data_IF_012042702980
#
_entry.id   IF_012042702980
#
_cell.length_a   1.000
_cell.length_b   1.000
_cell.length_c   1.000
_cell.angle_alpha   90.00
_cell.angle_beta   90.00
_cell.angle_gamma   90.00
#
_symmetry.space_group_name_H-M   'P 1'
#
loop_
_entity.id
_entity.type
_entity.pdbx_description
1 polymer ?
#
# COMPACT_ATOMS: atom_id res chain seq x y z
N UNK A 1 40.05 7.36 -20.09
CA UNK A 1 40.14 6.22 -18.97
C UNK A 1 39.39 6.85 -18.33
N UNK A 2 39.47 7.82 -17.32
CA UNK A 2 39.19 8.06 -15.73
C UNK A 2 38.31 8.81 -15.68
N UNK A 3 37.77 9.75 -17.19
CA UNK A 3 36.75 10.72 -17.16
C UNK A 3 34.98 9.81 -17.53
N UNK A 4 35.60 8.57 -17.85
CA UNK A 4 34.30 7.76 -18.45
C UNK A 4 33.99 6.94 -17.27
N UNK A 5 34.63 6.66 -16.33
CA UNK A 5 34.31 6.03 -14.82
C UNK A 5 33.82 7.31 -13.95
N UNK A 6 34.05 8.19 -13.90
CA UNK A 6 33.23 9.21 -13.01
C UNK A 6 31.50 9.43 -13.69
N UNK A 7 31.82 9.77 -14.97
CA UNK A 7 30.40 9.76 -15.72
C UNK A 7 29.63 8.54 -15.22
N UNK A 8 29.55 7.02 -15.47
CA UNK A 8 29.31 6.08 -15.06
C UNK A 8 29.35 6.04 -13.44
N UNK A 9 29.64 6.43 -13.09
CA UNK A 9 29.90 6.19 -11.01
C UNK A 9 28.14 7.53 -10.98
N UNK A 10 28.69 8.15 -11.28
CA UNK A 10 27.60 9.51 -11.40
C UNK A 10 26.17 9.15 -11.74
N UNK A 11 26.19 8.47 -12.83
CA UNK A 11 24.63 7.73 -13.33
C UNK A 11 24.13 6.67 -12.52
N UNK A 12 25.35 5.68 -11.62
CA UNK A 12 24.97 4.71 -11.02
C UNK A 12 24.33 5.13 -9.78
N UNK A 13 25.08 6.39 -9.67
CA UNK A 13 24.54 7.31 -8.02
C UNK A 13 23.44 7.82 -8.54
N UNK A 14 22.72 8.29 -9.14
CA UNK A 14 21.66 9.04 -9.65
C UNK A 14 20.45 8.22 -9.87
N UNK A 15 20.61 6.69 -10.35
CA UNK A 15 19.43 5.75 -10.58
C UNK A 15 18.63 5.60 -9.44
N UNK A 16 19.24 5.42 -8.02
CA UNK A 16 18.42 5.46 -7.07
C UNK A 16 18.10 6.89 -6.55
N UNK A 17 18.54 7.67 -6.61
CA UNK A 17 18.12 9.46 -6.41
C UNK A 17 16.84 9.37 -7.38
N UNK A 18 17.06 9.75 -8.76
CA UNK A 18 15.85 8.88 -9.61
C UNK A 18 14.40 8.47 -9.05
N UNK A 19 15.26 7.01 -8.80
CA UNK A 19 13.67 6.61 -8.30
C UNK A 19 13.23 7.08 -6.77
N UNK A 20 13.61 7.94 -6.23
CA UNK A 20 13.33 8.40 -4.84
C UNK A 20 13.33 9.93 -5.17
N UNK A 21 13.49 10.48 -6.69
CA UNK A 21 12.95 11.56 -7.12
C UNK A 21 11.22 11.44 -7.45
N UNK A 22 10.92 10.22 -7.85
CA UNK A 22 9.26 10.13 -8.24
C UNK A 22 8.72 9.79 -7.04
N UNK A 23 9.25 9.45 -5.68
CA UNK A 23 8.26 9.50 -4.48
C UNK A 23 8.25 10.61 -3.96
N UNK A 24 6.71 11.05 -4.30
CA UNK A 24 6.59 12.27 -3.15
C UNK A 24 6.91 11.82 -1.78
N UNK A 25 7.19 13.26 -1.57
CA UNK A 25 8.29 13.34 -0.21
C UNK A 25 6.88 13.14 1.07
N UNK A 26 7.26 12.66 2.46
CA UNK A 26 6.48 12.04 3.38
C UNK A 26 5.99 13.36 3.49
N UNK A 27 4.63 13.66 3.91
CA UNK A 27 4.07 14.62 4.80
C UNK A 27 4.14 14.29 6.00
N UNK A 28 4.14 15.88 6.83
CA UNK A 28 3.89 15.45 8.49
C UNK A 28 2.58 15.56 8.35
N UNK A 29 1.96 15.15 9.56
CA UNK A 29 0.14 14.84 9.61
C UNK A 29 0.39 15.08 11.63
N UNK A 30 -0.90 16.07 11.66
CA UNK A 30 -1.18 16.16 12.96
C UNK A 30 -1.48 14.70 13.47
N UNK A 31 -1.02 14.64 14.39
CA UNK A 31 -1.11 12.79 15.03
C UNK A 31 -1.18 13.10 16.70
N UNK A 32 -2.11 12.62 16.94
CA UNK A 32 -2.42 12.64 19.07
C UNK A 32 -2.83 11.80 19.62
N UNK A 33 -2.29 11.42 20.70
CA UNK A 33 -2.42 10.24 21.67
C UNK A 33 -4.56 10.18 21.53
N UNK A 34 -5.12 8.88 21.38
CA UNK A 34 -6.44 8.68 21.45
C UNK A 34 -6.57 8.34 23.20
N UNK A 35 -5.77 7.53 23.41
CA UNK A 35 -6.07 6.56 24.58
C UNK A 35 -4.66 5.54 24.68
N UNK A 36 -4.53 5.59 26.19
CA UNK A 36 -2.92 4.89 26.89
C UNK A 36 -4.01 3.48 27.07
N UNK A 37 -3.57 2.31 26.97
CA UNK A 37 -4.51 0.93 27.29
C UNK A 37 -3.49 0.20 28.15
N UNK A 38 -4.24 -0.10 29.22
CA UNK A 38 -3.97 -1.80 29.83
C UNK A 38 -3.87 -2.80 29.52
N UNK A 39 -3.02 -3.77 29.06
CA UNK A 39 -3.72 -5.04 28.98
C UNK A 39 -2.73 -6.12 29.70
N UNK A 40 -2.91 -6.94 28.85
CA UNK A 40 -2.02 -8.64 29.70
C UNK A 40 -0.67 -8.07 29.69
N UNK A 41 0.24 -7.52 29.02
CA UNK A 41 1.36 -7.30 29.00
C UNK A 41 2.02 -8.25 27.84
N UNK A 42 1.14 -8.58 27.18
CA UNK A 42 1.72 -9.37 26.21
C UNK A 42 1.75 -8.12 24.48
N UNK A 43 2.70 -8.77 23.89
CA UNK A 43 2.64 -7.49 22.40
C UNK A 43 1.09 -7.26 21.85
N UNK A 44 0.99 -5.92 21.53
CA UNK A 44 0.12 -5.09 20.99
C UNK A 44 -0.56 -5.79 19.82
N UNK A 45 -1.06 -5.99 19.26
CA UNK A 45 -1.66 -6.60 17.61
C UNK A 45 -2.42 -5.32 17.04
N UNK A 46 -3.54 -6.26 16.70
CA UNK A 46 -4.94 -6.04 15.51
C UNK A 46 -5.78 -5.07 16.41
N UNK A 47 -6.13 -4.19 15.66
CA UNK A 47 -7.23 -3.40 16.09
C UNK A 47 -8.17 -2.86 15.73
N UNK A 48 -9.43 -3.28 15.88
CA UNK A 48 -10.60 -2.86 14.94
C UNK A 48 -11.52 -2.19 16.13
N UNK A 49 -13.10 -0.72 15.57
CA UNK A 49 -13.64 -0.29 16.43
C UNK A 49 -15.01 -0.47 15.87
N UNK A 50 -16.09 -0.90 16.65
CA UNK A 50 -17.38 -1.69 16.20
C UNK A 50 -18.28 -0.52 17.02
N UNK A 51 -19.02 0.06 16.90
CA UNK A 51 -20.23 0.83 17.47
C UNK A 51 -19.41 1.50 18.60
N UNK A 52 -19.67 1.47 19.94
CA UNK A 52 -18.80 2.30 20.68
C UNK A 52 -17.58 0.55 21.85
N UNK A 53 -17.44 -0.01 20.91
CA UNK A 53 -16.28 -0.75 21.79
C UNK A 53 -14.97 -0.42 20.89
N UNK A 54 -14.45 -0.39 21.17
CA UNK A 54 -12.39 -1.55 20.65
C UNK A 54 -12.50 -2.27 21.02
N UNK A 55 -11.72 -3.00 19.98
CA UNK A 55 -11.35 -4.16 19.88
C UNK A 55 -9.87 -4.28 19.95
N UNK A 56 -9.02 -4.27 20.65
CA UNK A 56 -7.40 -4.19 20.58
C UNK A 56 -6.95 -5.80 20.83
N UNK A 57 -6.33 -6.22 20.50
CA UNK A 57 -5.70 -7.53 20.02
C UNK A 57 -4.54 -7.65 20.44
N UNK A 58 -4.04 -8.97 21.37
CA UNK A 58 -2.76 -9.25 22.13
C UNK A 58 -2.20 -10.52 21.05
N UNK A 59 -1.22 -10.23 20.85
CA UNK A 59 -0.67 -11.69 20.62
C UNK A 59 -0.95 -13.27 21.03
N UNK A 60 -1.18 -13.64 20.35
CA UNK A 60 -1.72 -15.03 20.73
C UNK A 60 -3.38 -15.11 20.80
N UNK A 61 -3.21 -14.04 20.81
CA UNK A 61 -5.43 -14.18 20.24
C UNK A 61 -6.30 -14.01 21.82
N UNK A 62 -5.54 -12.70 22.75
CA UNK A 62 -6.44 -12.30 23.50
C UNK A 62 -6.70 -11.01 23.32
N UNK A 63 -8.17 -10.84 23.04
CA UNK A 63 -9.03 -9.37 23.14
C UNK A 63 -9.25 -8.35 23.93
N UNK A 64 -8.46 -7.18 24.56
CA UNK A 64 -9.00 -6.56 25.50
C UNK A 64 -10.11 -5.46 24.78
N UNK A 65 -11.26 -5.64 25.31
CA UNK A 65 -12.29 -4.46 24.84
C UNK A 65 -12.28 -3.10 25.69
N UNK A 66 -12.35 -2.21 25.26
CA UNK A 66 -12.14 -1.01 25.64
C UNK A 66 -13.73 0.01 25.50
N UNK A 67 -14.17 0.84 26.39
CA UNK A 67 -15.32 1.67 25.95
C UNK A 67 -14.79 2.86 25.10
N UNK A 68 -15.09 2.70 23.67
CA UNK A 68 -14.88 3.91 22.66
C UNK A 68 -15.50 5.12 23.54
N UNK A 69 -16.03 5.95 24.23
CA UNK A 69 -16.40 7.15 24.79
C UNK A 69 -15.54 7.47 26.30
N UNK A 70 -15.29 6.14 26.86
CA UNK A 70 -14.19 6.55 28.16
C UNK A 70 -12.90 6.95 27.82
N UNK A 71 -12.03 7.30 28.45
CA UNK A 71 -10.63 7.51 28.51
C UNK A 71 -10.22 6.62 29.33
N UNK A 72 -10.63 5.95 30.27
CA UNK A 72 -9.93 5.01 30.97
C UNK A 72 -9.37 4.31 30.40
N UNK A 73 -8.01 3.96 31.03
CA UNK A 73 -6.68 2.71 30.22
C UNK A 73 -7.28 1.42 30.28
N UNK A 74 -7.95 1.04 31.38
CA UNK A 74 -8.19 -0.48 31.76
C UNK A 74 -9.21 -0.55 30.69
N UNK A 75 -9.08 -2.39 30.76
CA UNK A 75 -10.45 -2.83 29.84
C UNK A 75 -11.61 -2.87 30.48
N UNK A 76 -12.81 -2.47 29.79
CA UNK A 76 -13.92 -3.29 30.23
C UNK A 76 -14.46 -4.73 30.24
N UNK A 77 -13.92 -5.17 29.37
CA UNK A 77 -14.02 -6.57 29.31
C UNK A 77 -12.64 -7.21 28.55
N UNK A 78 -12.33 -8.30 28.73
CA UNK A 78 -11.61 -9.55 27.50
C UNK A 78 -11.86 -10.83 27.61
N UNK A 79 -11.10 -11.58 26.53
CA UNK A 79 -11.54 -12.76 25.86
C UNK A 79 -10.25 -13.40 24.95
N UNK A 80 -10.64 -14.35 25.16
CA UNK A 80 -9.83 -15.06 24.22
C UNK A 80 -10.35 -15.20 23.09
N UNK A 81 -10.25 -15.50 21.54
CA UNK A 81 -10.01 -15.62 20.52
C UNK A 81 -10.44 -17.29 20.33
N UNK A 82 -11.32 -17.67 19.63
CA UNK A 82 -11.39 -18.99 19.00
C UNK A 82 -10.31 -19.72 18.57
N UNK A 83 -9.97 -18.49 17.94
CA UNK A 83 -8.52 -19.25 17.07
C UNK A 83 -6.66 -18.50 17.96
N UNK A 84 -7.33 -18.71 18.94
CA UNK A 84 -6.16 -18.15 20.11
C UNK A 84 -5.02 -19.96 19.89
N UNK A 85 -3.38 -19.62 19.68
CA UNK A 85 -2.61 -20.07 19.41
C UNK A 85 -1.52 -19.60 19.85
N UNK A 86 -0.24 -19.85 20.27
CA UNK A 86 0.70 -19.58 19.90
C UNK A 86 1.25 -18.93 18.48
N UNK A 87 1.03 -19.48 17.67
CA UNK A 87 1.09 -18.66 16.49
C UNK A 87 0.10 -18.18 15.40
N UNK A 88 -0.77 -18.01 16.19
CA UNK A 88 -1.71 -16.44 15.81
C UNK A 88 -0.86 -15.50 16.35
N UNK A 89 -0.30 -14.84 15.40
CA UNK A 89 0.16 -13.40 15.94
C UNK A 89 -1.21 -11.72 15.53
N UNK A 90 -2.04 -12.14 15.13
CA UNK A 90 -3.19 -11.58 15.38
C UNK A 90 -2.96 -10.23 14.80
N UNK A 91 -1.98 -10.14 13.85
CA UNK A 91 -1.32 -9.23 13.10
C UNK A 91 -2.44 -7.88 12.58
N UNK A 92 -3.65 -8.62 11.73
CA UNK A 92 -4.72 -7.43 11.51
C UNK A 92 -5.97 -8.52 11.86
N UNK A 93 -6.69 -7.09 12.33
CA UNK A 93 -8.26 -7.65 12.60
C UNK A 93 -9.34 -6.60 11.55
N UNK A 94 -10.24 -7.54 11.06
CA UNK A 94 -11.62 -6.02 10.76
C UNK A 94 -12.71 -7.02 10.46
N UNK A 95 -14.16 -6.06 11.04
CA UNK A 95 -14.96 -6.71 11.10
C UNK A 95 -15.76 -7.02 9.27
N UNK A 96 -16.14 -7.81 9.46
CA UNK A 96 -17.18 -7.83 7.57
C UNK A 96 -18.13 -7.49 7.52
N UNK A 97 -19.03 -7.92 6.28
CA UNK A 97 -20.58 -7.43 5.98
C UNK A 97 -21.56 -8.42 6.31
N UNK A 98 -21.18 -9.62 7.00
CA UNK A 98 -22.05 -10.79 7.45
C UNK A 98 -22.20 -10.96 9.01
N UNK A 99 -23.05 -11.25 9.38
CA UNK A 99 -23.32 -11.52 11.25
C UNK A 99 -23.91 -12.67 11.07
N UNK A 100 -23.12 -13.44 12.11
CA UNK A 100 -23.70 -14.76 12.50
C UNK A 100 -25.29 -14.87 13.01
N UNK A 101 -25.99 -15.66 12.77
CA UNK A 101 -27.53 -15.71 13.98
C UNK A 101 -26.80 -16.01 15.09
N UNK A 102 -27.76 -14.79 15.81
CA UNK A 102 -27.64 -14.64 17.06
C UNK A 102 -26.16 -13.99 17.55
N UNK A 103 -25.02 -13.92 16.78
CA UNK A 103 -24.09 -12.67 16.93
C UNK A 103 -24.27 -11.12 17.23
N UNK A 104 -23.40 -10.88 18.43
CA UNK A 104 -23.52 -9.38 18.33
C UNK A 104 -23.01 -8.26 17.69
N UNK A 105 -22.45 -9.03 17.01
CA UNK A 105 -21.16 -8.16 16.09
C UNK A 105 -21.28 -9.01 14.79
N UNK A 106 -21.03 -8.17 13.71
CA UNK A 106 -20.45 -8.95 12.14
C UNK A 106 -18.98 -9.64 12.54
N UNK A 107 -18.77 -10.62 11.27
CA UNK A 107 -18.04 -11.51 11.71
C UNK A 107 -16.85 -10.66 11.48
N UNK A 108 -15.54 -11.43 12.03
CA UNK A 108 -14.26 -10.77 12.84
C UNK A 108 -13.17 -11.73 12.06
N UNK A 109 -12.65 -10.89 10.66
CA UNK A 109 -11.61 -11.44 10.13
C UNK A 109 -10.21 -11.08 10.56
N UNK A 110 -9.86 -12.17 10.68
CA UNK A 110 -8.56 -12.42 11.64
C UNK A 110 -7.20 -12.90 10.98
N UNK A 111 -5.97 -11.91 10.65
CA UNK A 111 -4.88 -11.88 10.03
C UNK A 111 -3.65 -12.73 10.97
N UNK A 112 -2.92 -14.05 10.59
CA UNK A 112 -2.15 -14.52 11.52
C UNK A 112 -1.06 -14.04 12.16
N UNK A 113 -0.53 -13.58 10.85
CA UNK A 113 0.96 -12.39 10.50
C UNK A 113 1.87 -13.39 10.34
N UNK A 114 2.05 -15.15 11.02
CA UNK A 114 3.42 -15.44 11.28
C UNK A 114 4.09 -16.03 10.05
N UNK A 115 4.80 -15.71 9.56
CA UNK A 115 5.73 -16.26 8.51
C UNK A 115 6.15 -17.78 9.00
N UNK A 116 5.99 -18.42 7.69
CA UNK A 116 6.48 -19.91 8.50
C UNK A 116 5.76 -20.63 9.41
N UNK A 117 4.96 -20.21 9.86
CA UNK A 117 3.89 -21.42 10.60
C UNK A 117 2.61 -22.16 9.85
N UNK A 118 2.14 -23.20 10.03
CA UNK A 118 1.42 -24.03 9.72
C UNK A 118 -0.52 -22.59 9.39
N UNK A 119 -0.19 -21.44 10.31
CA UNK A 119 -1.09 -20.39 10.06
C UNK A 119 -1.58 -19.90 8.79
N UNK A 120 -0.20 -19.58 8.42
CA UNK A 120 0.75 -18.47 7.23
C UNK A 120 -0.42 -18.11 6.19
N UNK A 121 -1.11 -18.86 5.91
CA UNK A 121 -2.29 -19.19 4.86
C UNK A 121 -3.49 -18.85 5.40
N UNK A 122 -3.80 -18.79 5.83
CA UNK A 122 -5.07 -18.89 6.73
C UNK A 122 -5.60 -17.48 7.10
N UNK A 123 -7.01 -17.28 7.28
CA UNK A 123 -8.14 -16.30 7.84
C UNK A 123 -9.34 -16.58 8.57
N UNK A 124 -9.38 -16.94 9.68
CA UNK A 124 -10.23 -16.94 10.54
C UNK A 124 -11.03 -16.20 10.88
N UNK A 125 -12.05 -16.37 10.42
CA UNK A 125 -13.62 -15.80 10.55
C UNK A 125 -13.76 -16.00 11.76
N UNK A 126 -14.30 -14.96 12.70
CA UNK A 126 -15.02 -15.22 14.41
C UNK A 126 -16.44 -14.37 14.18
N UNK A 127 -17.05 -15.41 14.94
CA UNK A 127 -18.43 -14.96 15.27
C UNK A 127 -18.36 -14.43 17.12
N UNK A 128 -18.57 -13.33 17.23
CA UNK A 128 -18.62 -12.91 18.63
C UNK A 128 -19.77 -12.30 18.80
N UNK A 129 -19.89 -12.80 20.44
CA UNK A 129 -21.75 -12.72 20.92
C UNK A 129 -20.99 -12.05 22.40
N UNK A 130 -21.79 -11.09 22.97
CA UNK A 130 -21.95 -10.29 23.78
C UNK A 130 -23.14 -10.71 24.69
N UNK A 131 -22.92 -11.07 26.11
CA UNK A 131 -24.61 -11.29 27.18
C UNK A 131 -23.56 -10.18 28.77
N UNK A 132 -24.21 -8.95 28.41
CA UNK A 132 -24.17 -8.35 29.52
C UNK A 132 -22.34 -8.08 28.98
N UNK A 133 -21.90 -7.61 30.09
CA UNK A 133 -20.04 -7.61 29.96
C UNK A 133 -19.15 -9.03 29.53
N UNK A 134 -19.62 -9.92 29.56
CA UNK A 134 -19.01 -11.14 28.60
C UNK A 134 -18.94 -11.24 27.51
N UNK A 135 -17.90 -11.02 26.59
CA UNK A 135 -17.37 -11.40 25.32
C UNK A 135 -17.15 -13.00 25.32
N UNK A 136 -17.56 -13.52 23.91
CA UNK A 136 -16.88 -14.86 23.96
C UNK A 136 -16.71 -14.88 22.42
N UNK A 137 -15.98 -15.84 21.55
CA UNK A 137 -16.27 -15.83 20.01
C UNK A 137 -15.88 -17.22 20.02
N UNK A 138 -16.39 -17.69 18.53
CA UNK A 138 -16.60 -19.34 18.02
C UNK A 138 -16.18 -18.68 16.69
N UNK A 139 -15.18 -19.81 15.91
CA UNK A 139 -14.64 -19.88 14.53
C UNK A 139 -16.14 -20.38 13.67
N UNK A 140 -16.44 -19.43 13.10
CA UNK A 140 -17.62 -19.53 11.95
C UNK A 140 -17.32 -20.04 10.76
N UNK A 141 -16.27 -19.50 10.06
CA UNK A 141 -15.18 -20.26 9.12
C UNK A 141 -13.64 -19.75 9.20
N UNK A 142 -13.16 -20.80 8.46
CA UNK A 142 -11.77 -20.84 8.10
C UNK A 142 -11.38 -20.41 6.43
N UNK A 143 -10.70 -19.56 6.24
CA UNK A 143 -10.57 -19.24 5.03
C UNK A 143 -8.94 -19.80 4.23
N UNK A 144 -8.78 -20.29 3.57
CA UNK A 144 -7.09 -20.49 3.12
C UNK A 144 -7.24 -20.39 1.63
N UNK A 145 -5.91 -19.33 1.74
CA UNK A 145 -5.57 -18.54 0.49
C UNK A 145 -4.42 -20.10 -0.16
N UNK A 146 -4.18 -20.40 -1.30
CA UNK A 146 -3.80 -21.21 -1.94
C UNK A 146 -3.21 -20.42 -3.49
N UNK A 147 -2.05 -19.47 -3.38
CA UNK A 147 -1.12 -18.78 -4.18
C UNK A 147 0.01 -20.24 -4.79
N UNK A 148 -0.53 -21.17 -5.17
CA UNK A 148 0.44 -22.26 -5.74
C UNK A 148 0.59 -22.08 -7.33
N UNK A 149 -1.03 -21.36 -7.98
CA UNK A 149 -1.08 -21.65 -8.95
C UNK A 149 -0.74 -19.72 -9.69
N UNK A 150 -1.08 -19.49 -8.89
CA UNK A 150 -1.12 -17.54 -9.16
C UNK A 150 -0.37 -17.48 -10.61
N UNK A 151 1.03 -17.59 -10.94
CA UNK A 151 1.56 -17.12 -11.82
C UNK A 151 1.40 -18.45 -13.32
N UNK A 152 0.77 -19.34 -13.42
CA UNK A 152 0.32 -20.06 -14.25
C UNK A 152 -1.13 -19.05 -14.95
N UNK A 153 -1.59 -18.41 -14.45
CA UNK A 153 -2.86 -17.63 -14.75
C UNK A 153 -1.95 -16.15 -14.72
N UNK A 154 -1.03 -15.80 -14.90
CA UNK A 154 -0.52 -14.55 -15.22
C UNK A 154 -0.45 -13.49 -14.01
N UNK A 155 -0.99 -14.18 -12.95
CA UNK A 155 -0.94 -13.33 -11.38
C UNK A 155 0.48 -13.07 -11.41
N UNK A 156 0.81 -12.13 -10.09
CA UNK A 156 1.70 -12.11 -9.17
C UNK A 156 1.95 -13.12 -8.22
N UNK A 157 2.67 -13.32 -7.65
CA UNK A 157 2.62 -14.69 -6.37
C UNK A 157 3.28 -13.61 -5.54
N UNK A 158 2.65 -13.96 -4.12
CA UNK A 158 2.82 -13.01 -2.60
C UNK A 158 3.60 -13.47 -2.02
N UNK A 159 4.34 -13.08 -0.92
CA UNK A 159 5.31 -13.75 -0.19
C UNK A 159 4.29 -14.33 1.35
N UNK A 160 4.79 -14.97 1.97
CA UNK A 160 3.65 -15.53 3.03
C UNK A 160 3.37 -14.21 4.39
N UNK A 161 2.39 -14.96 5.01
CA UNK A 161 1.51 -14.20 5.79
C UNK A 161 0.63 -12.71 5.89
N UNK A 162 0.13 -13.11 4.31
CA UNK A 162 -0.56 -12.01 3.76
C UNK A 162 -1.58 -11.02 5.03
N UNK A 163 -1.52 -9.87 4.74
CA UNK A 163 -2.82 -9.34 5.52
C UNK A 163 -3.96 -9.19 4.94
N UNK A 164 -5.09 -9.57 5.77
CA UNK A 164 -6.56 -10.08 4.94
C UNK A 164 -7.41 -8.45 5.29
N UNK A 165 -7.55 -7.87 4.46
CA UNK A 165 -8.51 -6.63 4.63
C UNK A 165 -9.81 -6.69 3.91
N UNK A 166 -10.94 -6.38 4.91
CA UNK A 166 -12.42 -6.31 4.47
C UNK A 166 -12.60 -4.94 4.19
N UNK A 167 -13.28 -4.95 2.45
CA UNK A 167 -13.72 -4.09 2.13
C UNK A 167 -14.92 -3.83 2.46
N UNK A 168 -15.46 -3.28 3.33
CA UNK A 168 -17.19 -3.60 3.76
C UNK A 168 -17.68 -2.36 2.76
N UNK A 169 -17.15 -1.46 2.42
CA UNK A 169 -18.01 -0.28 1.52
C UNK A 169 -18.73 -1.32 0.69
N UNK A 170 -17.75 -2.38 -0.30
CA UNK A 170 -17.68 -2.25 -1.80
C UNK A 170 -18.16 -4.01 -1.51
N UNK A 171 -18.19 -4.28 -0.64
CA UNK A 171 -18.46 -5.96 0.09
C UNK A 171 -16.87 -7.21 -1.18
N UNK A 172 -16.08 -6.95 -0.80
CA UNK A 172 -14.55 -8.04 -1.04
C UNK A 172 -14.08 -7.72 -0.18
N UNK A 173 -12.71 -9.18 -0.14
CA UNK A 173 -11.99 -9.22 0.67
C UNK A 173 -10.58 -9.18 -0.20
N UNK A 174 -9.24 -7.97 0.36
CA UNK A 174 -7.94 -7.80 -0.25
C UNK A 174 -6.81 -8.85 0.65
N UNK A 175 -6.09 -9.35 -0.03
CA UNK A 175 -5.34 -9.91 0.07
C UNK A 175 -4.13 -9.07 -0.40
N UNK A 176 -3.15 -8.73 1.07
CA UNK A 176 -1.84 -8.05 0.88
C UNK A 176 -0.87 -8.33 1.32
N UNK A 177 0.10 -8.30 0.47
CA UNK A 177 1.33 -8.61 0.73
C UNK A 177 3.00 -8.03 -0.26
N UNK A 178 3.81 -8.06 0.25
CA UNK A 178 4.85 -8.21 -0.28
C UNK A 178 5.52 -9.11 -1.41
N UNK A 179 5.89 -9.07 -2.66
CA UNK A 179 5.88 -9.84 -3.77
C UNK A 179 7.11 -10.63 -3.54
N UNK A 180 7.80 -10.40 -2.37
CA UNK A 180 9.39 -11.27 -1.94
C UNK A 180 9.26 -10.90 -0.59
N UNK A 181 10.45 -11.65 -0.01
CA UNK A 181 10.55 -11.88 1.45
C UNK A 181 10.64 -10.17 2.01
N UNK A 182 10.40 -9.45 3.10
CA UNK A 182 11.01 -8.43 3.19
C UNK A 182 12.19 -8.50 4.32
N UNK A 183 13.19 -7.71 3.98
CA UNK A 183 14.44 -7.91 4.99
C UNK A 183 14.59 -7.18 5.74
N UNK A 184 14.97 -7.52 6.95
CA UNK A 184 14.90 -6.18 8.59
C UNK A 184 15.67 -4.74 7.97
N UNK A 185 16.30 -4.60 7.27
CA UNK A 185 17.07 -3.08 6.36
C UNK A 185 16.26 -2.97 5.74
N UNK A 186 14.99 -2.71 5.10
CA UNK A 186 14.16 -2.56 4.15
C UNK A 186 14.40 -1.30 2.83
N UNK A 187 15.10 -0.17 3.95
CA UNK A 187 15.16 1.22 2.87
C UNK A 187 16.48 0.98 2.24
N UNK A 188 17.05 0.04 2.21
CA UNK A 188 17.79 -0.25 1.18
C UNK A 188 17.67 -1.37 0.08
N UNK A 189 16.63 -2.08 0.27
CA UNK A 189 15.83 -2.65 -1.49
C UNK A 189 14.41 -2.58 -1.11
N UNK A 190 14.25 -1.16 -1.08
CA UNK A 190 12.68 -0.78 -1.47
C UNK A 190 11.90 -0.94 -2.37
N UNK A 191 13.15 -0.16 -3.46
CA UNK A 191 12.79 -0.87 -4.92
C UNK A 191 13.41 -1.56 -5.62
N UNK A 192 13.32 -2.82 -4.86
CA UNK A 192 13.25 -4.00 -5.50
C UNK A 192 12.82 -4.86 -5.61
N UNK A 193 11.24 -4.76 -4.28
CA UNK A 193 10.04 -4.98 -3.69
C UNK A 193 8.87 -4.57 -4.31
N UNK A 194 8.36 -4.90 -3.87
CA UNK A 194 6.64 -4.18 -4.56
C UNK A 194 5.14 -4.93 -3.74
N UNK A 195 4.58 -4.15 -2.79
CA UNK A 195 3.15 -4.87 -2.83
C UNK A 195 2.08 -5.11 -3.71
N UNK A 196 1.44 -5.66 -3.45
CA UNK A 196 0.32 -6.49 -4.44
C UNK A 196 -0.68 -7.06 -3.48
N UNK A 197 -1.69 -5.80 -3.95
CA UNK A 197 -3.43 -6.50 -3.18
C UNK A 197 -3.85 -7.21 -4.61
N UNK A 198 -4.63 -8.13 -3.96
CA UNK A 198 -5.30 -9.62 -4.60
C UNK A 198 -6.66 -9.44 -4.49
N UNK A 199 -7.28 -9.20 -5.12
CA UNK A 199 -9.05 -8.97 -4.82
C UNK A 199 -9.77 -10.20 -4.98
N UNK A 200 -10.68 -10.34 -3.83
CA UNK A 200 -11.49 -11.76 -4.02
C UNK A 200 -12.76 -11.12 -3.31
N UNK A 201 -14.08 -12.11 -3.68
CA UNK A 201 -15.39 -11.89 -2.89
C UNK A 201 -15.00 -12.57 -1.59
N UNK A 202 -16.00 -11.75 -0.63
CA UNK A 202 -16.08 -12.55 0.70
C UNK A 202 -16.77 -13.54 0.79
N UNK A 203 -16.59 -14.80 0.74
CA UNK A 203 -16.97 -15.99 1.31
C UNK A 203 -18.19 -16.19 1.92
N UNK A 204 -19.46 -16.40 1.84
CA UNK A 204 -20.62 -16.38 2.82
C UNK A 204 -20.12 -17.67 3.89
N UNK A 205 -20.87 -17.26 4.67
CA UNK A 205 -21.01 -18.91 5.84
C UNK A 205 -22.08 -19.72 5.45
N UNK A 206 -22.86 -19.52 4.49
CA UNK A 206 -23.37 -20.75 3.49
C UNK A 206 -22.57 -21.63 2.53
N UNK A 207 -21.31 -21.29 2.62
CA UNK A 207 -20.12 -22.23 1.81
C UNK A 207 -19.40 -23.15 2.80
N UNK A 208 -19.47 -23.40 3.90
CA UNK A 208 -19.02 -24.17 4.64
C UNK A 208 -18.24 -23.59 5.61
N UNK A 209 -17.91 -24.71 6.65
CA UNK A 209 -17.21 -23.95 7.51
C UNK A 209 -15.14 -23.88 7.09
N UNK A 210 -14.77 -24.16 6.04
CA UNK A 210 -13.76 -24.30 5.43
C UNK A 210 -14.33 -23.82 4.23
N UNK A 211 -13.40 -22.87 3.34
CA UNK A 211 -13.28 -22.32 1.99
C UNK A 211 -11.77 -21.92 1.42
N UNK A 212 -11.26 -22.54 0.65
CA UNK A 212 -10.22 -22.31 -0.08
C UNK A 212 -10.36 -21.23 -1.16
N UNK A 213 -9.40 -19.87 -1.46
CA UNK A 213 -9.30 -19.30 -2.79
C UNK A 213 -8.53 -19.61 -3.50
N UNK A 214 -8.30 -19.98 -4.75
CA UNK A 214 -7.28 -19.96 -5.70
C UNK A 214 -6.84 -19.08 -6.73
N UNK A 215 -6.57 -19.37 -7.57
CA UNK A 215 -6.32 -18.60 -8.55
C UNK A 215 -7.62 -18.26 -9.73
N UNK A 216 -8.17 -18.86 -9.20
CA UNK A 216 -9.77 -18.78 -10.28
C UNK A 216 -10.90 -17.86 -9.69
N UNK A 217 -10.64 -17.60 -8.24
CA UNK A 217 -11.65 -16.75 -7.30
C UNK A 217 -10.60 -15.12 -7.33
N UNK A 218 -9.62 -15.22 -8.12
CA UNK A 218 -9.21 -13.59 -8.22
C UNK A 218 -9.99 -13.08 -9.15
N UNK A 219 -10.66 -11.42 -8.22
CA UNK A 219 -11.22 -10.70 -9.40
C UNK A 219 -10.36 -9.62 -10.13
N UNK A 220 -9.42 -9.18 -9.13
CA UNK A 220 -8.62 -7.86 -9.64
C UNK A 220 -6.98 -8.39 -8.46
N UNK A 221 -6.50 -8.11 -9.68
CA UNK A 221 -4.74 -7.83 -9.06
C UNK A 221 -4.54 -6.70 -9.17
N UNK A 222 -3.70 -5.44 -8.12
CA UNK A 222 -2.53 -4.25 -8.20
C UNK A 222 -1.15 -4.51 -7.62
N UNK A 223 -0.22 -4.39 -8.76
CA UNK A 223 1.01 -4.44 -8.37
C UNK A 223 1.42 -3.10 -8.17
N UNK A 224 1.80 -2.61 -6.69
CA UNK A 224 1.71 -1.19 -7.03
C UNK A 224 3.38 -0.79 -6.72
N UNK A 225 3.93 0.41 -7.22
CA UNK A 225 5.10 0.59 -7.79
C UNK A 225 6.14 0.40 -6.63
N UNK A 226 7.23 0.29 -7.18
CA UNK A 226 8.50 0.15 -6.24
C UNK A 226 8.64 0.61 -5.05
N UNK A 227 8.59 -0.19 -3.65
CA UNK A 227 8.64 0.59 -2.53
C UNK A 227 8.19 -0.24 -1.26
N UNK A 228 8.46 -1.20 -0.45
CA UNK A 228 8.42 -2.22 0.07
C UNK A 228 9.15 -1.77 1.33
N UNK A 229 8.28 -1.18 2.73
CA UNK A 229 9.04 -0.66 3.78
C UNK A 229 9.12 -1.94 5.11
N UNK A 230 9.33 -2.32 6.01
CA UNK A 230 8.86 -2.86 7.60
C UNK A 230 7.29 -3.04 8.00
N UNK A 231 6.69 -4.04 7.45
CA UNK A 231 5.22 -4.05 7.42
C UNK A 231 4.55 -4.27 8.84
N UNK A 232 3.62 -3.83 8.70
CA UNK A 232 2.70 -4.06 10.32
C UNK A 232 1.78 -4.43 9.70
N UNK A 233 0.70 -3.64 9.83
CA UNK A 233 -1.10 -3.83 9.40
C UNK A 233 -1.60 -2.38 9.00
N UNK A 234 -3.16 -2.88 8.59
CA UNK A 234 -3.99 -1.50 8.41
C UNK A 234 -5.19 -2.05 8.10
N UNK A 235 -5.81 -1.23 7.06
CA UNK A 235 -7.73 -1.58 6.43
C UNK A 235 -7.70 -1.27 5.32
N UNK A 236 -8.85 -1.42 5.21
CA UNK A 236 -9.40 -0.64 4.01
C UNK A 236 -10.36 0.13 4.47
N UNK A 237 -10.59 1.14 3.43
CA UNK A 237 -11.48 2.25 3.59
C UNK A 237 -11.77 3.28 1.90
N UNK A 238 -12.77 3.49 1.97
CA UNK A 238 -13.22 4.04 0.42
C UNK A 238 -12.04 3.84 -0.66
N UNK A 239 -12.07 1.89 -1.18
CA UNK A 239 -11.12 1.49 -2.09
C UNK A 239 -9.94 1.76 -1.76
N UNK A 240 -8.82 2.19 -0.63
CA UNK A 240 -7.84 2.56 -0.36
C UNK A 240 -7.39 1.45 0.99
N UNK A 241 -6.03 1.05 0.25
CA UNK A 241 -5.27 0.56 2.07
C UNK A 241 -4.65 1.40 2.57
N UNK A 242 -4.71 1.65 3.67
CA UNK A 242 -4.29 2.74 5.13
C UNK A 242 -3.53 1.63 5.73
N UNK A 243 -1.93 1.61 5.02
CA UNK A 243 -0.96 0.54 5.83
C UNK A 243 -0.08 1.15 6.95
N UNK A 244 0.06 0.93 7.91
CA UNK A 244 1.34 1.18 8.84
C UNK A 244 2.50 0.40 8.56
N UNK A 245 3.95 0.79 9.46
CA UNK A 245 5.19 0.14 8.84
C UNK A 245 5.72 1.42 9.68
N UNK A 246 6.91 0.22 10.14
CA UNK A 246 8.25 0.51 10.66
C UNK A 246 8.22 -0.12 12.32
N UNK A 247 9.21 0.57 13.10
CA UNK A 247 9.09 0.00 14.76
C UNK A 247 9.77 1.33 15.42
N UNK A 248 9.24 2.59 15.07
CA UNK A 248 8.91 3.48 16.20
C UNK A 248 10.47 4.22 16.20
N UNK A 249 11.21 4.28 17.01
CA UNK A 249 12.55 5.34 17.50
C UNK A 249 13.38 3.98 17.99
N UNK A 250 12.94 2.47 17.74
CA UNK A 250 13.67 1.66 18.01
C UNK A 250 14.68 1.06 17.07
N UNK A 251 14.11 1.30 15.68
CA UNK A 251 15.53 1.73 15.23
C UNK A 251 14.99 2.83 13.75
N UNK A 252 15.80 3.68 13.53
CA UNK A 252 15.71 4.74 12.76
C UNK A 252 15.81 4.43 11.34
N UNK A 253 16.00 3.45 11.22
CA UNK A 253 16.37 2.66 9.87
C UNK A 253 15.01 2.25 9.06
N UNK A 254 14.05 2.02 10.54
CA UNK A 254 12.62 1.66 9.74
C UNK A 254 11.64 3.00 10.68
N UNK A 255 11.53 3.79 10.42
CA UNK A 255 10.70 5.06 10.93
C UNK A 255 9.21 4.54 10.66
N UNK A 256 8.42 4.56 11.39
CA UNK A 256 7.28 4.96 11.80
C UNK A 256 6.23 5.99 10.59
N UNK A 257 5.44 5.19 9.56
CA UNK A 257 5.17 5.73 8.89
C UNK A 257 3.79 5.37 8.29
N UNK A 258 2.92 5.65 7.61
CA UNK A 258 1.73 5.04 7.39
C UNK A 258 1.40 5.54 5.74
N UNK A 259 1.01 4.62 4.94
CA UNK A 259 0.89 4.54 3.37
C UNK A 259 -0.38 4.32 3.23
N UNK A 260 -0.81 4.96 2.30
CA UNK A 260 -2.34 4.87 1.50
C UNK A 260 -2.05 4.64 -0.33
N UNK A 261 -2.61 3.36 -0.18
CA UNK A 261 -2.55 2.18 -1.64
C UNK A 261 -3.85 2.51 -2.33
N UNK A 262 -4.16 3.26 -3.12
CA UNK A 262 -5.40 3.20 -4.07
C UNK A 262 -5.47 2.28 -4.64
N UNK A 263 -6.76 1.68 -4.39
CA UNK A 263 -6.92 0.04 -5.74
C UNK A 263 -7.19 0.38 -6.85
N UNK A 264 -8.24 1.95 -6.98
CA UNK A 264 -8.96 1.86 -8.05
C UNK A 264 -8.09 2.83 -9.20
N UNK A 265 -7.00 3.45 -8.34
CA UNK A 265 -6.22 4.46 -9.39
C UNK A 265 -4.55 3.28 -9.43
N UNK A 266 -4.48 2.39 -8.96
CA UNK A 266 -3.13 1.05 -8.97
C UNK A 266 -1.89 2.29 -8.34
N UNK A 267 -1.99 3.28 -7.36
CA UNK A 267 -1.02 4.05 -7.38
C UNK A 267 -0.81 4.04 -5.28
N UNK A 268 0.39 4.55 -5.14
CA UNK A 268 0.29 5.07 -3.80
C UNK A 268 -0.12 6.33 -3.83
N UNK A 269 -0.76 7.18 -3.21
CA UNK A 269 -1.73 8.64 -3.17
C UNK A 269 -0.91 9.12 -1.82
N UNK A 270 -0.54 8.47 -0.94
CA UNK A 270 -0.46 9.75 0.30
C UNK A 270 0.86 8.68 1.32
N UNK A 271 1.92 9.10 1.90
CA UNK A 271 2.74 8.80 2.86
C UNK A 271 2.70 9.45 4.04
N UNK A 272 2.64 9.43 5.20
CA UNK A 272 2.65 10.18 6.64
C UNK A 272 3.68 9.52 6.83
N UNK A 273 4.86 10.69 7.07
CA UNK A 273 5.49 10.57 8.71
C UNK A 273 4.87 10.67 9.78
N UNK A 274 4.78 9.88 10.36
CA UNK A 274 4.52 9.69 12.25
C UNK A 274 5.62 9.42 13.03
N UNK A 275 6.48 9.73 12.78
CA UNK A 275 7.65 9.27 13.80
C UNK A 275 8.10 10.15 14.79
N UNK A 276 7.32 11.24 14.69
CA UNK A 276 7.84 12.00 15.97
C UNK A 276 6.70 12.06 17.15
N UNK A 277 6.08 11.75 16.60
CA UNK A 277 4.31 11.38 17.51
C UNK A 277 4.72 10.04 18.00
N UNK A 278 4.66 9.20 16.55
CA UNK A 278 4.26 7.53 17.20
C UNK A 278 5.34 7.05 17.33
N UNK A 279 5.84 7.04 18.40
CA UNK A 279 7.65 7.01 18.76
C UNK A 279 7.71 5.51 18.85
N UNK A 280 6.28 4.78 19.00
CA UNK A 280 6.57 3.09 19.26
C UNK A 280 6.40 2.43 17.68
N UNK A 281 6.29 0.89 17.69
CA UNK A 281 5.92 0.43 16.86
C UNK A 281 4.19 0.24 16.54
N UNK A 282 3.94 1.22 15.38
CA UNK A 282 2.24 1.02 14.66
C UNK A 282 2.28 -0.08 14.50
N UNK A 283 1.18 -0.82 14.79
CA UNK A 283 0.93 -2.37 14.38
C UNK A 283 -0.15 -2.42 13.89
N UNK A 284 -1.62 -1.73 13.67
CA UNK A 284 -2.56 -1.89 12.83
C UNK A 284 -3.72 -0.29 12.83
N UNK A 285 -4.42 -0.42 11.89
CA UNK A 285 -5.26 0.70 11.48
C UNK A 285 -6.60 0.37 11.59
N UNK A 286 -7.07 1.67 11.96
CA UNK A 286 -9.02 1.37 11.92
C UNK A 286 -9.21 2.94 11.49
N UNK A 287 -10.66 2.86 10.33
CA UNK A 287 -11.00 4.24 10.08
C UNK A 287 -12.47 3.83 9.97
N UNK A 288 -12.55 4.98 11.23
CA UNK A 288 -14.01 5.29 12.24
C UNK A 288 -14.48 6.59 12.15
N UNK A 289 -15.49 7.10 11.36
CA UNK A 289 -16.19 8.61 10.98
C UNK A 289 -14.83 9.39 10.47
N UNK A 290 -14.31 9.20 9.39
CA UNK A 290 -13.28 10.03 8.93
C UNK A 290 -12.08 10.19 9.46
N UNK A 291 -11.99 9.09 10.95
CA UNK A 291 -10.59 9.72 11.92
C UNK A 291 -10.29 8.15 11.29
N UNK A 292 -9.06 8.40 11.30
CA UNK A 292 -7.96 7.21 11.61
C UNK A 292 -7.23 6.69 12.31
N UNK A 293 -7.30 5.53 13.40
CA UNK A 293 -7.20 4.98 14.34
C UNK A 293 -5.50 4.34 14.78
N UNK A 294 -4.57 4.22 15.12
CA UNK A 294 -3.65 3.59 15.02
C UNK A 294 -3.03 2.96 16.26
N UNK A 295 -3.15 1.54 16.32
CA UNK A 295 -2.76 1.31 17.22
C UNK A 295 -0.99 0.62 17.20
N UNK A 296 -0.68 0.97 18.94
CA UNK A 296 1.02 0.36 18.94
C UNK A 296 1.36 -0.17 19.91
N UNK A 297 2.60 -0.97 20.00
CA UNK A 297 3.12 -2.01 20.82
C UNK A 297 4.38 -1.14 21.03
N UNK A 298 4.37 -1.23 22.47
CA UNK A 298 5.71 -0.52 23.57
C UNK A 298 6.44 -1.66 23.53
N UNK A 299 7.68 -1.28 23.76
CA UNK A 299 8.41 -2.40 24.25
C UNK A 299 8.81 -2.21 26.16
N UNK A 300 7.43 -3.19 26.66
CA UNK A 300 7.47 -3.15 27.67
C UNK A 300 8.77 -3.41 28.72
N UNK A 301 9.85 -3.97 27.78
CA UNK A 301 11.35 -4.51 28.30
C UNK A 301 12.06 -3.43 28.67
N UNK A 302 11.70 -2.17 28.11
CA UNK A 302 12.89 -0.94 27.98
C UNK A 302 11.52 0.39 28.40
N UNK A 303 10.55 0.44 28.62
CA UNK A 303 9.24 1.67 29.07
C UNK A 303 8.21 1.29 29.93
N UNK A 304 8.31 2.09 31.36
CA UNK A 304 6.92 2.04 31.76
C UNK A 304 6.02 2.71 30.93
N UNK A 305 5.90 3.04 29.75
CA UNK A 305 5.10 3.41 29.11
C UNK A 305 3.88 2.44 28.91
N UNK A 306 2.60 2.85 28.54
CA UNK A 306 1.82 1.86 27.99
C UNK A 306 1.38 1.74 26.55
N UNK A 307 1.11 0.90 25.72
CA UNK A 307 0.71 1.06 24.47
C UNK A 307 -0.39 2.26 24.44
N UNK A 308 -0.86 2.83 23.05
CA UNK A 308 -1.62 4.03 23.06
C UNK A 308 -2.24 3.49 21.81
N UNK A 309 -3.43 4.05 21.50
CA UNK A 309 -3.72 4.24 20.07
C UNK A 309 -4.23 5.87 19.78
N UNK A 310 -3.30 5.87 18.62
CA UNK A 310 -3.41 7.44 18.13
C UNK A 310 -4.57 8.01 17.27
N UNK A 311 -4.44 9.02 17.43
CA UNK A 311 -5.74 9.49 16.05
C UNK A 311 -5.37 10.37 15.04
N UNK A 312 -5.24 10.10 14.09
CA UNK A 312 -4.97 11.44 12.61
C UNK A 312 -6.54 11.45 12.08
N UNK A 313 -7.05 12.82 11.80
CA UNK A 313 -8.12 13.09 11.11
C UNK A 313 -7.08 12.46 9.70
N UNK A 314 -7.92 11.89 8.85
CA UNK A 314 -8.00 11.47 7.40
C UNK A 314 -8.12 12.87 6.19
N UNK A 315 -6.90 13.32 5.63
CA UNK A 315 -7.07 14.50 4.75
C UNK A 315 -7.93 14.57 3.98
N UNK A 316 -8.89 15.60 4.29
CA UNK A 316 -9.93 16.31 3.23
C UNK A 316 -9.20 16.38 1.87
N UNK A 317 -9.41 14.92 1.18
CA UNK A 317 -8.60 14.86 -0.51
C UNK A 317 -9.19 15.80 -0.40
N UNK A 318 -8.69 17.02 -1.20
CA UNK A 318 -8.76 17.93 -2.65
C UNK A 318 -9.17 17.22 -3.70
N UNK A 319 -10.34 16.91 -4.34
CA UNK A 319 -10.23 16.16 -5.75
C UNK A 319 -9.33 16.00 -6.30
N UNK A 320 -8.54 15.16 -6.38
CA UNK A 320 -6.94 15.19 -7.06
C UNK A 320 -7.47 14.94 -8.33
N UNK A 321 -7.49 16.38 -9.01
CA UNK A 321 -7.42 16.18 -10.80
C UNK A 321 -6.73 14.89 -10.95
N UNK A 322 -7.49 14.06 -11.89
CA UNK A 322 -7.16 13.02 -11.92
C UNK A 322 -5.30 13.05 -12.61
N UNK A 323 -4.10 12.35 -11.74
CA UNK A 323 -3.49 12.96 -12.36
C UNK A 323 -2.70 11.90 -13.17
N UNK A 324 -3.18 12.30 -14.59
CA UNK A 324 -2.82 12.31 -15.60
C UNK A 324 -1.75 11.09 -16.44
N UNK A 325 -0.72 11.02 -15.14
CA UNK A 325 0.29 9.69 -15.70
C UNK A 325 -0.66 8.87 -15.24
N UNK A 326 -1.57 8.78 -14.51
CA UNK A 326 -2.48 6.72 -14.25
C UNK A 326 -3.55 7.04 -15.31
N UNK A 327 -4.37 7.78 -15.47
CA UNK A 327 -4.62 7.32 -17.14
C UNK A 327 -3.92 6.98 -18.20
N UNK A 328 -2.59 7.59 -18.63
CA UNK A 328 -1.42 7.25 -19.10
C UNK A 328 -1.18 5.11 -18.79
N UNK A 329 -1.38 5.11 -17.48
CA UNK A 329 -0.66 3.78 -17.41
C UNK A 329 -2.22 2.58 -17.56
N UNK A 330 -3.44 3.84 -17.53
CA UNK A 330 -4.44 2.35 -17.50
C UNK A 330 -4.59 2.83 -18.99
N UNK A 331 -4.40 3.50 -19.97
CA UNK A 331 -4.35 3.33 -21.50
C UNK A 331 -3.57 4.37 -21.93
N UNK A 332 -2.45 3.40 -22.34
CA UNK A 332 -1.38 4.55 -22.97
C UNK A 332 -1.58 4.78 -24.44
N UNK A 333 -3.17 4.21 -25.38
CA UNK A 333 -3.28 5.20 -26.49
C UNK A 333 -4.05 6.13 -26.71
N UNK A 334 -5.05 6.16 -25.33
CA UNK A 334 -6.17 6.96 -25.25
C UNK A 334 -5.37 8.44 -24.13
N UNK A 335 -4.39 8.26 -23.37
CA UNK A 335 -3.75 8.88 -22.34
C UNK A 335 -2.98 10.13 -23.74
N UNK A 336 -2.73 10.32 -24.71
CA UNK A 336 -2.20 11.27 -25.96
C UNK A 336 -3.46 11.54 -26.23
N UNK A 337 -5.08 11.42 -25.88
CA UNK A 337 -6.62 12.13 -26.13
C UNK A 337 -6.60 12.90 -24.64
N UNK A 338 -6.09 12.52 -23.35
CA UNK A 338 -6.33 12.90 -21.85
C UNK A 338 -5.64 14.62 -22.15
N UNK A 339 -4.29 14.73 -22.11
CA UNK A 339 -3.48 15.84 -22.29
C UNK A 339 -3.65 17.10 -23.50
N UNK A 340 -4.91 16.46 -24.11
CA UNK A 340 -5.48 17.43 -24.96
C UNK A 340 -6.51 18.49 -24.62
N UNK A 341 -7.53 17.31 -23.93
CA UNK A 341 -8.23 18.18 -23.52
C UNK A 341 -8.06 19.17 -22.27
N UNK A 342 -6.76 20.31 -22.73
CA UNK A 342 -6.78 21.16 -22.15
C UNK A 342 -8.27 21.70 -22.41
N UNK A 343 -9.55 22.01 -21.81
CA UNK A 343 -10.67 22.51 -21.68
C UNK A 343 -10.50 23.51 -22.98
N UNK A 344 -10.45 23.37 -24.31
CA UNK A 344 -10.49 24.41 -25.55
C UNK A 344 -12.16 25.06 -25.47
N UNK A 345 -12.76 24.57 -24.69
CA UNK A 345 -14.20 25.00 -24.02
C UNK A 345 -14.30 26.85 -23.17
N UNK A 346 -12.93 26.90 -22.76
CA UNK A 346 -12.25 28.31 -22.09
C UNK A 346 -12.77 29.32 -23.47
N UNK A 347 -13.68 29.89 -23.60
CA UNK A 347 -14.41 31.10 -24.00
C UNK A 347 -12.64 31.87 -24.47
N UNK A 348 -12.75 32.18 -25.92
CA UNK A 348 -11.03 33.20 -25.90
C UNK A 348 -11.96 34.46 -25.79
N UNK A 349 -11.47 34.71 -24.57
CA UNK A 349 -11.77 36.24 -24.36
C UNK A 349 -11.82 37.22 -25.22
N UNK A 350 -12.50 37.93 -25.43
CA UNK A 350 -12.56 38.91 -26.68
C UNK A 350 -11.96 40.35 -26.04
N UNK A 351 -10.98 40.73 -27.48
CA UNK A 351 -10.64 41.86 -27.33
C UNK A 351 -11.41 42.90 -25.97
N UNK A 352 -10.65 44.11 -25.49
CA UNK A 352 -11.89 44.68 -25.09
C UNK A 352 -12.38 45.60 -25.99
N UNK A 353 -13.76 46.07 -25.63
CA UNK A 353 -14.51 46.99 -26.31
C UNK A 353 -13.32 48.45 -26.91
N UNK A 354 -13.23 48.25 -28.09
CA UNK A 354 -12.80 49.48 -28.64
C UNK A 354 -10.90 49.33 -29.20
N UNK A 355 -10.73 48.30 -28.74
CA UNK A 355 -9.51 47.70 -29.22
C UNK A 355 -9.45 46.65 -30.35
N UNK A 356 -8.35 46.68 -31.13
CA UNK A 356 -8.50 45.51 -32.04
C UNK A 356 -7.22 44.45 -32.16
N UNK A 357 -7.14 43.25 -32.11
CA UNK A 357 -5.54 42.44 -31.47
C UNK A 357 -4.93 42.96 -32.98
N UNK A 358 -3.43 43.45 -32.87
CA UNK A 358 -3.01 43.78 -34.10
C UNK A 358 -1.65 42.75 -34.15
N UNK A 359 -1.57 42.01 -32.85
CA UNK A 359 -0.28 41.20 -32.67
C UNK A 359 -0.63 40.36 -31.37
N UNK A 360 0.40 38.93 -31.98
CA UNK A 360 0.24 38.28 -31.10
C UNK A 360 2.12 37.58 -30.42
N UNK A 361 1.79 37.43 -28.99
CA UNK A 361 3.02 37.26 -28.73
C UNK A 361 3.15 35.86 -27.99
N UNK A 362 3.67 34.96 -28.87
CA UNK A 362 3.62 33.51 -27.63
C UNK A 362 5.15 32.89 -27.60
N UNK A 363 5.13 32.02 -26.56
CA UNK A 363 6.24 31.39 -26.37
C UNK A 363 5.20 30.00 -26.55
N UNK A 364 5.89 29.32 -27.23
CA UNK A 364 5.39 27.96 -27.74
C UNK A 364 6.78 27.14 -27.75
N UNK A 365 6.53 25.99 -26.84
CA UNK A 365 7.58 24.84 -26.87
C UNK A 365 6.74 23.45 -27.29
N UNK A 366 7.99 22.64 -28.55
CA UNK A 366 7.47 21.83 -29.19
C UNK A 366 7.21 20.41 -27.79
N UNK A 367 6.04 19.64 -28.49
CA UNK A 367 5.66 18.84 -27.78
C UNK A 367 6.35 17.87 -27.33
N UNK A 368 5.62 16.76 -26.51
CA UNK A 368 6.91 15.91 -26.12
C UNK A 368 7.57 15.17 -27.43
N UNK A 369 8.93 15.14 -26.85
CA UNK A 369 9.58 14.71 -28.03
C UNK A 369 10.93 13.34 -27.50
N UNK A 370 11.43 12.28 -28.25
CA UNK A 370 12.11 11.86 -27.79
C UNK A 370 13.74 12.64 -27.44
N UNK A 371 14.51 11.98 -26.82
CA UNK A 371 15.46 12.90 -26.07
C UNK A 371 16.36 13.28 -27.54
N UNK A 372 16.66 14.03 -27.15
CA UNK A 372 17.56 15.13 -28.72
C UNK A 372 18.90 15.24 -28.52
N UNK A 373 19.48 13.44 -28.41
CA UNK A 373 20.72 13.36 -27.69
C UNK A 373 21.01 11.81 -28.57
N UNK A 374 21.36 12.04 -30.04
CA UNK A 374 21.89 10.90 -30.44
C UNK A 374 22.70 9.23 -29.65
N UNK A 375 23.58 10.18 -28.55
CA UNK A 375 24.62 9.24 -28.09
C UNK A 375 24.08 8.70 -26.81
N UNK A 376 23.12 9.32 -25.71
CA UNK A 376 22.79 8.68 -24.66
C UNK A 376 22.05 6.99 -24.79
N UNK A 377 21.01 6.82 -25.51
CA UNK A 377 20.02 5.46 -25.44
C UNK A 377 21.05 4.78 -25.86
N UNK A 378 22.21 5.03 -27.29
CA UNK A 378 23.20 3.78 -27.85
C UNK A 378 23.84 3.51 -27.22
N UNK A 379 24.61 4.37 -26.39
CA UNK A 379 25.65 4.39 -25.18
C UNK A 379 25.19 3.32 -24.28
N UNK A 380 24.10 3.83 -23.42
CA UNK A 380 23.79 3.49 -21.89
C UNK A 380 23.81 1.58 -22.84
N UNK A 381 22.46 0.92 -23.76
CA UNK A 381 22.66 0.47 -24.10
C UNK A 381 23.31 -0.40 -24.80
N UNK A 382 24.58 -0.13 -25.27
CA UNK A 382 26.11 -0.87 -25.52
C UNK A 382 26.83 -1.24 -24.21
N UNK A 383 26.84 -0.66 -22.93
CA UNK A 383 27.28 -1.41 -21.78
C UNK A 383 26.65 -2.17 -21.36
N UNK A 384 25.54 -1.84 -21.57
CA UNK A 384 24.83 -3.14 -20.83
C UNK A 384 24.65 -4.55 -21.68
N UNK A 385 24.99 -4.08 -23.42
CA UNK A 385 24.90 -5.64 -24.57
C UNK A 385 26.44 -5.72 -24.04
N UNK A 386 27.73 -5.15 -23.97
CA UNK A 386 28.76 -6.05 -23.69
C UNK A 386 28.51 -6.29 -22.34
N UNK A 387 28.26 -6.07 -21.39
CA UNK A 387 28.42 -6.75 -20.13
C UNK A 387 27.45 -8.09 -19.83
N UNK A 388 26.39 -7.76 -20.91
CA UNK A 388 25.40 -8.98 -21.16
C UNK A 388 26.17 -9.77 -22.09
N UNK A 389 26.62 -9.80 -23.03
CA UNK A 389 27.70 -10.65 -23.58
C UNK A 389 28.87 -11.13 -22.94
N UNK A 390 29.41 -10.30 -22.00
CA UNK A 390 30.38 -11.06 -21.58
C UNK A 390 29.74 -12.07 -19.88
N UNK A 391 28.35 -12.01 -19.68
CA UNK A 391 28.18 -12.49 -18.29
C UNK A 391 28.48 -11.76 -17.10
N UNK A 392 28.70 -10.87 -17.33
CA UNK A 392 28.98 -9.43 -16.59
C UNK A 392 27.75 -8.65 -15.51
N UNK A 393 26.42 -8.84 -15.97
CA UNK A 393 25.24 -8.59 -15.93
C UNK A 393 24.99 -8.95 -14.37
N UNK A 394 24.97 -8.01 -13.30
CA UNK A 394 23.95 -8.40 -12.21
C UNK A 394 22.55 -8.78 -12.88
N UNK A 395 21.86 -9.63 -11.66
CA UNK A 395 20.60 -9.69 -12.16
C UNK A 395 19.33 -8.56 -12.45
N UNK A 396 19.36 -7.35 -11.56
CA UNK A 396 18.95 -6.23 -12.50
C UNK A 396 19.32 -6.12 -13.39
N UNK A 397 20.57 -5.83 -13.70
CA UNK A 397 21.16 -5.42 -15.26
C UNK A 397 20.67 -6.60 -15.68
N UNK A 398 20.15 -8.18 -15.78
CA UNK A 398 19.38 -8.50 -17.09
C UNK A 398 18.43 -8.20 -17.27
N UNK A 399 17.62 -7.62 -16.26
CA UNK A 399 16.14 -7.49 -15.99
C UNK A 399 16.20 -5.64 -16.80
N UNK A 400 16.97 -5.04 -16.70
CA UNK A 400 17.02 -3.89 -17.49
C UNK A 400 17.51 -4.03 -18.76
N UNK A 401 18.10 -4.88 -18.97
CA UNK A 401 19.01 -5.03 -20.85
C UNK A 401 17.52 -6.03 -21.33
N UNK A 402 16.66 -6.65 -21.01
CA UNK A 402 15.80 -7.44 -21.43
C UNK A 402 14.44 -6.40 -21.71
N UNK A 403 14.14 -5.86 -20.72
CA UNK A 403 13.42 -4.32 -20.56
C UNK A 403 13.55 -3.53 -21.99
N UNK A 404 14.93 -3.40 -21.94
CA UNK A 404 15.13 -2.35 -23.13
C UNK A 404 15.14 -2.46 -24.66
N UNK A 405 15.10 -4.13 -24.62
CA UNK A 405 14.97 -4.69 -26.02
C UNK A 405 13.97 -4.24 -26.74
N UNK A 406 13.06 -4.26 -26.37
CA UNK A 406 11.90 -3.22 -26.95
C UNK A 406 11.90 -1.88 -27.35
N UNK A 407 12.12 -1.60 -25.89
CA UNK A 407 12.30 0.29 -26.08
C UNK A 407 13.35 0.39 -27.07
N UNK A 408 14.37 0.14 -27.18
CA UNK A 408 15.51 -0.03 -28.52
C UNK A 408 14.68 0.42 -29.77
N UNK A 409 13.93 -0.90 -30.29
CA UNK A 409 13.08 -0.86 -31.31
C UNK A 409 12.53 0.38 -31.47
N UNK A 410 11.85 0.64 -30.59
CA UNK A 410 11.01 2.34 -30.98
C UNK A 410 11.59 3.32 -30.35
N UNK A 411 13.17 3.70 -30.05
CA UNK A 411 13.13 4.81 -29.29
C UNK A 411 14.61 5.42 -30.39
N UNK A 412 15.26 3.98 -30.55
CA UNK A 412 16.78 4.64 -30.79
C UNK A 412 16.29 4.90 -32.46
N UNK A 413 17.48 6.14 -32.60
CA UNK A 413 18.14 6.71 -34.16
C UNK A 413 16.12 7.53 -34.53
N UNK A 414 15.39 7.56 -33.53
CA UNK A 414 14.42 8.71 -33.63
C UNK A 414 14.39 10.29 -32.45
N UNK A 415 15.74 10.40 -32.25
CA UNK A 415 16.16 11.53 -31.61
C UNK A 415 16.14 13.23 -32.35
N UNK A 416 15.24 13.65 -31.20
CA UNK A 416 14.26 14.65 -31.41
C UNK A 416 13.18 14.74 -31.85
N UNK A 417 12.68 13.35 -32.66
CA UNK A 417 11.50 13.24 -33.18
C UNK A 417 10.29 13.31 -31.81
N UNK A 418 9.05 13.91 -32.25
CA UNK A 418 7.93 13.92 -31.44
C UNK A 418 7.59 12.30 -31.10
N UNK A 419 7.16 12.45 -29.68
CA UNK A 419 6.23 11.01 -29.41
C UNK A 419 4.90 11.10 -30.26
N UNK A 420 4.19 9.93 -30.17
CA UNK A 420 2.72 9.89 -30.23
C UNK A 420 2.25 11.36 -29.34
N UNK A 421 2.44 11.03 -28.24
CA UNK A 421 2.03 12.22 -27.51
C UNK A 421 2.47 13.45 -28.10
N UNK A 422 3.41 13.97 -28.29
CA UNK A 422 3.83 14.61 -28.90
C UNK A 422 3.21 15.36 -30.17
N UNK A 423 3.04 14.38 -31.11
CA UNK A 423 2.12 14.67 -32.31
C UNK A 423 1.20 14.88 -31.56
N UNK A 424 0.17 14.88 -30.64
CA UNK A 424 -1.20 15.00 -30.14
C UNK A 424 -1.25 16.24 -29.76
N UNK A 425 -0.31 16.78 -28.73
CA UNK A 425 0.12 17.84 -27.86
C UNK A 425 0.27 19.08 -29.35
N UNK A 426 0.85 19.16 -30.62
CA UNK A 426 1.16 20.04 -31.31
C UNK A 426 -0.02 20.23 -32.34
N UNK A 427 -1.40 19.57 -32.14
CA UNK A 427 -2.60 19.45 -32.96
C UNK A 427 -3.62 20.31 -32.48
#
# INVERSE_FOLDING_TARGET
>A
MKKIYLSVVCLLISIPLIAQLYVEPEKEVECSVFRAKEGRGRAQQGLEIWDDYIFSCEDGGHVNIYDFKSADPKPVAGFELASSHPDNHVNNVCFGVETKRGASFPLLYITNGKVGSELEWLCFVESITRRGKRFSSEIAQTIELDGSKWAEKGYVSIFGAPSWLVDRERGFIWIFSARKRTVAKVTKHAWENQYVATKFRIPSLSEGAKVRLDENDILDQVVFPYEVWFTQAGCMHDGKIYFCFGVGKQDDSRPSCIRVYDTDRRTITARYNVQEQVIYEPEDIVVKDGVMYVNTNTNAKKTSDLPCIFKLSLPKEKPVAENPLDEIRRDPERAGGVYYVTDLSHPVTPAPKGYTPFYINGYFRHGARQIDDEVTYPAIYGVLEKAHATNNLTDFGKALYERLEPFKKNVFYKEGDLTQIGYRQTR
#
